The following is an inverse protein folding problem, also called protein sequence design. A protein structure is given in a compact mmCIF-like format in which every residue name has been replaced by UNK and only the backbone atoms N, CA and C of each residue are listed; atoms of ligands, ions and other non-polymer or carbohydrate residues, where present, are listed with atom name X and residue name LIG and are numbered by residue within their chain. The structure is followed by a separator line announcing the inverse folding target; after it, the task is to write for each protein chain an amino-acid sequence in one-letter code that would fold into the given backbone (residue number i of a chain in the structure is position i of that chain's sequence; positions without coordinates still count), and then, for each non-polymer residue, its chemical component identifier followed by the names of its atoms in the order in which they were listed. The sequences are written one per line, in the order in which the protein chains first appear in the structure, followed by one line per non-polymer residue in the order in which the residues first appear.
data_IF_457591147800
#
_entry.id   IF_457591147800
#
_cell.length_a   1.000
_cell.length_b   1.000
_cell.length_c   1.000
_cell.angle_alpha   90.00
_cell.angle_beta   90.00
_cell.angle_gamma   90.00
#
_symmetry.space_group_name_H-M   'P 1'
#
loop_
_entity.id
_entity.type
_entity.pdbx_description
1 polymer ?
#
# COMPACT_ATOMS: atom_id res chain seq x y z
N UNK A 1 -6.81 13.95 8.72
CA UNK A 1 -6.07 12.87 8.31
C UNK A 1 -5.48 13.30 6.77
N UNK A 2 -6.08 14.08 6.11
CA UNK A 2 -5.21 13.84 4.65
C UNK A 2 -3.83 14.55 4.67
N UNK A 3 -3.74 15.65 5.37
CA UNK A 3 -2.30 16.27 5.68
C UNK A 3 -1.43 15.25 6.31
N UNK A 4 -1.95 14.39 7.09
CA UNK A 4 -0.86 12.83 7.62
C UNK A 4 -0.91 11.98 6.57
N UNK A 5 -1.23 11.67 5.56
CA UNK A 5 -1.44 10.88 4.01
C UNK A 5 -0.46 11.91 3.10
N UNK A 6 -0.39 12.92 2.69
CA UNK A 6 0.61 13.88 2.43
C UNK A 6 2.11 13.78 3.19
N UNK A 7 2.15 13.51 4.08
CA UNK A 7 3.50 13.55 4.70
C UNK A 7 3.77 12.10 4.40
N UNK A 8 3.06 10.63 4.63
CA UNK A 8 3.38 9.65 4.22
C UNK A 8 3.62 9.26 3.67
N UNK A 9 3.14 9.75 2.18
CA UNK A 9 3.44 9.36 0.78
C UNK A 9 4.75 10.09 0.38
N UNK A 10 5.24 11.66 0.62
CA UNK A 10 6.74 12.34 1.00
C UNK A 10 7.78 11.14 1.61
N UNK A 11 6.97 11.03 2.61
CA UNK A 11 8.14 10.19 3.43
C UNK A 11 8.48 8.73 3.04
N UNK A 12 7.80 7.64 1.94
CA UNK A 12 8.16 6.78 1.49
C UNK A 12 9.45 6.59 0.88
N UNK A 13 9.75 7.63 -0.30
CA UNK A 13 10.90 7.24 -0.59
C UNK A 13 12.08 7.08 0.09
N UNK A 14 12.08 7.83 0.90
CA UNK A 14 12.96 7.93 2.85
C UNK A 14 13.01 6.40 3.09
N UNK A 15 11.75 5.63 3.37
CA UNK A 15 12.59 4.78 4.59
C UNK A 15 12.67 3.12 3.18
N UNK A 16 12.39 3.70 1.66
CA UNK A 16 12.57 2.44 0.85
C UNK A 16 13.94 2.47 -0.10
N UNK A 17 14.32 3.92 -0.57
CA UNK A 17 14.83 4.22 -1.21
C UNK A 17 14.34 4.02 -2.85
N UNK A 18 13.09 4.12 -2.77
CA UNK A 18 12.60 3.71 -3.83
C UNK A 18 10.82 4.56 -3.68
N UNK A 19 10.29 5.50 -4.81
CA UNK A 19 8.99 6.09 -4.67
C UNK A 19 7.68 5.47 -4.44
N UNK A 20 6.97 5.99 -4.05
CA UNK A 20 5.81 5.42 -4.27
C UNK A 20 4.66 4.38 -5.01
N UNK A 21 5.02 5.25 -6.71
CA UNK A 21 5.06 4.40 -7.63
C UNK A 21 5.82 3.00 -8.14
N UNK A 22 7.14 3.17 -7.43
CA UNK A 22 8.45 1.92 -7.51
C UNK A 22 7.36 1.10 -6.88
N UNK A 23 7.41 1.09 -5.72
CA UNK A 23 6.81 0.16 -4.40
C UNK A 23 5.50 -0.23 -5.07
N UNK A 24 4.82 0.17 -5.38
CA UNK A 24 3.09 -0.08 -6.19
C UNK A 24 3.84 -1.29 -7.25
N UNK A 25 4.79 -0.42 -8.38
CA UNK A 25 4.88 -1.57 -9.41
C UNK A 25 5.65 -2.37 -9.17
N UNK A 26 6.64 -2.74 -8.21
CA UNK A 26 6.91 -4.01 -8.22
C UNK A 26 6.76 -4.85 -7.08
N UNK A 27 5.63 -4.19 -6.55
CA UNK A 27 5.07 -5.53 -5.06
C UNK A 27 3.47 -5.78 -6.05
N UNK A 28 2.76 -5.21 -6.89
CA UNK A 28 1.64 -5.39 -7.16
C UNK A 28 1.87 -6.53 -8.10
N UNK A 29 0.71 -7.77 -7.92
CA UNK A 29 1.00 -9.21 -8.57
C UNK A 29 -0.31 -9.82 -7.89
N UNK A 30 -0.79 -10.28 -9.09
CA UNK A 30 -2.48 -10.93 -9.44
C UNK A 30 -2.16 -12.35 -8.57
N UNK A 31 -0.83 -12.88 -8.67
CA UNK A 31 -0.94 -13.91 -8.23
C UNK A 31 -0.59 -14.62 -6.64
N UNK A 32 -0.48 -13.11 -5.96
CA UNK A 32 -0.62 -13.75 -4.16
C UNK A 32 -1.54 -13.05 -3.83
N UNK A 33 -1.73 -13.55 -2.66
CA UNK A 33 -3.34 -12.64 -1.74
C UNK A 33 -2.92 -11.70 -1.33
N UNK A 34 -4.15 -10.82 -1.69
CA UNK A 34 -4.92 -9.57 -1.71
C UNK A 34 -4.01 -8.59 -2.99
N UNK A 35 -3.52 -8.87 -4.25
CA UNK A 35 -2.94 -8.71 -5.40
C UNK A 35 -1.41 -8.34 -4.76
N UNK A 36 -0.85 -8.74 -3.54
CA UNK A 36 0.51 -8.24 -3.27
C UNK A 36 0.51 -7.81 -2.14
N UNK A 37 -0.57 -6.96 -1.60
CA UNK A 37 -0.71 -5.62 -0.23
C UNK A 37 -0.92 -7.17 0.77
N UNK A 38 0.72 -6.02 1.74
CA UNK A 38 0.96 -7.24 3.07
C UNK A 38 0.34 -6.24 3.71
N UNK A 39 -0.03 -5.21 4.13
CA UNK A 39 -1.13 -4.21 5.16
C UNK A 39 -2.41 -4.10 4.85
N UNK A 40 -3.10 -4.42 4.02
CA UNK A 40 -3.86 -4.97 4.09
C UNK A 40 -5.33 -5.28 5.09
N UNK A 41 -6.81 -4.28 5.24
CA UNK A 41 -7.38 -4.13 6.28
C UNK A 41 -8.82 -4.79 6.19
N UNK A 42 -8.76 -4.72 4.79
CA UNK A 42 -10.18 -5.13 4.33
C UNK A 42 -10.53 -6.61 4.15
N UNK A 43 -11.55 -6.74 3.67
CA UNK A 43 -12.39 -8.30 3.48
C UNK A 43 -12.36 -8.39 2.13
N UNK A 44 -12.54 -7.76 1.29
CA UNK A 44 -12.32 -7.58 -0.08
C UNK A 44 -11.44 -6.69 -0.86
N UNK A 45 -10.87 -6.89 -1.67
CA UNK A 45 -9.89 -5.86 -2.40
C UNK A 45 -10.34 -5.07 -3.50
N UNK A 46 -10.62 -3.68 -2.98
CA UNK A 46 -10.85 -2.73 -4.21
C UNK A 46 -9.90 -1.71 -5.14
N UNK A 47 -10.50 -1.19 -6.01
CA UNK A 47 -9.72 -0.55 -7.36
C UNK A 47 -9.13 0.89 -6.46
N UNK A 48 -8.95 1.23 -5.31
CA UNK A 48 -8.46 2.18 -4.91
C UNK A 48 -7.72 1.45 -3.93
N UNK A 49 -8.07 0.51 -3.07
CA UNK A 49 -6.92 0.03 -1.96
C UNK A 49 -5.55 -0.47 -2.78
N UNK A 50 -5.52 -0.74 -4.21
CA UNK A 50 -4.37 -1.23 -5.21
C UNK A 50 -3.52 -0.05 -5.45
N UNK A 51 -3.83 1.01 -5.44
CA UNK A 51 -3.19 2.71 -5.61
C UNK A 51 -3.08 2.96 -4.59
N UNK A 52 -2.62 2.39 -3.61
CA UNK A 52 -2.22 2.96 -2.03
C UNK A 52 -0.73 2.28 -1.82
N UNK A 53 0.16 2.97 -1.95
CA UNK A 53 1.62 1.70 -1.70
C UNK A 53 2.17 1.95 -0.21
N UNK A 54 1.33 2.10 0.78
CA UNK A 54 1.45 2.26 2.02
C UNK A 54 1.05 0.60 2.53
N UNK A 55 -0.28 0.15 1.59
CA UNK A 55 -0.75 -1.33 1.57
C UNK A 55 0.59 -2.16 1.10
N UNK A 56 1.54 -2.00 0.38
CA UNK A 56 2.26 -2.86 -0.23
C UNK A 56 3.60 -3.04 0.91
N UNK A 57 3.84 -2.39 1.94
CA UNK A 57 4.77 -2.11 2.50
C UNK A 57 4.65 -3.30 3.92
N UNK A 58 5.83 -3.99 4.33
CA UNK A 58 6.05 -4.95 5.06
C UNK A 58 5.43 -3.72 6.54
N UNK A 59 5.23 -4.78 7.61
CA UNK A 59 5.16 -4.17 9.62
C UNK A 59 6.21 -3.05 9.91
N UNK A 60 7.36 -3.61 9.43
CA UNK A 60 8.21 -3.12 9.82
C UNK A 60 8.58 -2.19 8.98
N UNK A 61 8.68 -2.18 7.79
CA UNK A 61 9.01 -0.48 6.69
C UNK A 61 7.96 0.25 7.42
N UNK A 62 6.52 -0.06 7.60
CA UNK A 62 5.14 0.67 7.51
C UNK A 62 5.86 0.95 8.94
N UNK A 63 6.18 0.46 10.40
CA UNK A 63 6.55 0.87 11.42
C UNK A 63 8.14 2.05 11.39
N UNK A 64 8.69 1.64 10.30
CA UNK A 64 9.79 2.67 10.46
C UNK A 64 8.93 4.36 10.12
N UNK A 65 8.51 4.06 8.60
CA UNK A 65 7.52 5.20 8.25
C UNK A 65 7.23 6.10 9.10
N UNK A 66 6.43 5.60 9.98
CA UNK A 66 5.30 6.02 10.93
C UNK A 66 6.37 6.34 12.33
N UNK A 67 7.27 6.33 12.54
CA UNK A 67 8.50 6.95 13.18
C UNK A 67 8.78 8.22 12.99
N UNK A 68 9.38 8.25 11.55
CA UNK A 68 9.75 9.16 10.81
C UNK A 68 8.88 10.33 10.69
N UNK A 69 7.26 10.03 10.08
CA UNK A 69 6.35 11.15 9.94
C UNK A 69 6.36 11.50 11.34
N UNK A 70 6.27 10.50 12.33
CA UNK A 70 6.00 11.19 13.85
C UNK A 70 6.66 12.04 14.26
N UNK A 71 7.78 12.45 14.26
CA UNK A 71 9.37 12.85 14.36
C UNK A 71 8.91 14.35 13.58
N UNK A 72 8.74 13.97 12.72
CA UNK A 72 8.29 15.74 11.42
C UNK A 72 7.38 16.12 11.91
N UNK A 73 5.71 15.23 12.56
CA UNK A 73 4.90 16.04 12.74
C UNK A 73 5.28 16.75 14.51
N UNK A 74 6.04 16.16 15.09
CA UNK A 74 6.35 16.63 16.92
C UNK A 74 7.25 18.21 16.75
N UNK A 75 8.36 18.05 15.52
CA UNK A 75 8.88 19.04 14.28
C UNK A 75 8.13 20.48 15.02
N UNK A 76 7.13 20.12 13.71
CA UNK A 76 6.22 20.88 13.57
C UNK A 76 5.27 21.58 14.15
N UNK A 77 4.75 21.10 15.09
CA UNK A 77 4.39 21.00 16.46
C UNK A 77 4.86 21.94 17.31
N UNK A 78 5.91 21.88 17.30
CA UNK A 78 7.12 22.39 18.29
C UNK A 78 7.50 24.10 17.61
N UNK A 79 7.38 23.98 15.96
CA UNK A 79 7.48 25.12 15.37
C UNK A 79 5.89 26.18 15.88
N UNK A 80 5.36 25.57 15.37
CA UNK A 80 4.03 26.03 15.70
C UNK A 80 3.55 26.83 16.73
N UNK A 81 4.02 26.00 17.80
CA UNK A 81 3.90 26.43 19.43
C UNK A 81 5.04 27.96 20.00
N UNK A 82 6.10 28.01 19.15
CA UNK A 82 6.84 29.48 18.83
C UNK A 82 6.10 29.93 18.03
N UNK A 83 5.43 30.09 17.67
CA UNK A 83 4.95 31.00 16.64
C UNK A 83 5.60 30.93 15.12
N UNK A 84 6.76 30.26 14.91
CA UNK A 84 7.93 30.35 13.93
C UNK A 84 7.41 29.77 12.67
N UNK A 85 7.22 31.24 11.81
CA UNK A 85 6.41 30.97 10.32
C UNK A 85 7.66 29.65 9.62
N UNK A 86 7.42 28.82 8.74
CA UNK A 86 8.67 28.12 8.20
C UNK A 86 8.61 28.28 6.67
N UNK A 87 8.98 28.42 5.99
CA UNK A 87 8.84 28.70 4.22
C UNK A 87 8.92 26.64 3.81
N UNK A 88 8.21 26.53 2.41
CA UNK A 88 8.78 25.57 1.96
C UNK A 88 9.79 24.52 1.99
N UNK A 89 11.04 25.76 1.77
CA UNK A 89 12.23 25.65 1.46
C UNK A 89 13.15 25.06 2.78
N UNK A 90 12.69 26.13 3.91
CA UNK A 90 13.05 25.62 5.36
C UNK A 90 12.55 24.01 6.10
N UNK A 91 10.96 24.03 5.53
CA UNK A 91 10.62 22.60 5.74
C UNK A 91 11.57 21.06 4.90
N UNK A 92 11.74 21.63 3.89
CA UNK A 92 12.94 20.48 3.32
C UNK A 92 13.89 20.06 3.81
N UNK A 93 14.64 21.39 4.13
CA UNK A 93 16.07 21.60 4.72
C UNK A 93 16.28 20.72 6.49
N UNK A 94 14.57 20.74 6.70
CA UNK A 94 14.60 20.06 8.14
C UNK A 94 14.32 18.67 8.01
N UNK A 95 13.66 18.15 6.89
CA UNK A 95 13.54 16.92 6.25
C UNK A 95 14.91 16.44 5.96
N UNK A 96 15.85 16.99 5.19
CA UNK A 96 16.89 16.46 5.07
C UNK A 96 17.92 16.07 6.39
N UNK A 97 17.80 17.13 7.34
CA UNK A 97 18.66 17.33 8.66
C UNK A 97 17.95 16.00 9.60
N UNK A 98 16.66 15.52 10.26
CA UNK A 98 16.09 14.61 10.16
C UNK A 98 16.26 13.34 9.43
N UNK A 99 16.10 13.31 8.43
CA UNK A 99 16.91 12.20 7.69
C UNK A 99 18.11 11.55 8.10
N UNK A 100 18.89 12.59 7.59
CA UNK A 100 20.38 12.56 8.11
C UNK A 100 20.84 12.25 9.17
N UNK A 101 20.17 12.70 10.53
CA UNK A 101 20.59 12.28 12.05
C UNK A 101 20.14 10.82 12.25
N UNK A 102 18.82 10.34 11.22
CA UNK A 102 18.33 9.03 11.25
C UNK A 102 19.23 7.96 10.98
N UNK A 103 20.16 8.16 9.92
CA UNK A 103 21.31 7.68 9.04
C UNK A 103 20.34 7.44 8.14
N UNK A 104 19.81 7.94 7.58
CA UNK A 104 18.77 7.57 5.99
C UNK A 104 19.23 8.85 4.92
N UNK A 105 19.33 8.43 3.81
CA UNK A 105 19.13 9.00 2.87
C UNK A 105 17.80 9.39 2.28
N UNK A 106 17.71 10.89 1.79
CA UNK A 106 16.47 10.89 0.50
C UNK A 106 16.70 10.58 -1.18
N UNK A 107 15.93 9.90 -1.20
CA UNK A 107 15.79 9.07 -2.92
C UNK A 107 16.01 10.61 -3.83
N UNK A 108 16.80 10.70 -4.33
CA UNK A 108 16.90 11.75 -5.20
C UNK A 108 16.81 11.58 -6.32
N UNK A 109 15.94 12.61 -7.18
CA UNK A 109 15.26 12.30 -8.82
C UNK A 109 13.50 11.36 -8.38
N UNK A 110 13.21 11.63 -9.48
CA UNK A 110 12.11 10.98 -9.65
C UNK A 110 11.36 9.42 -9.30
N UNK A 111 12.61 8.92 -9.61
CA UNK A 111 12.43 7.35 -9.62
C UNK A 111 12.55 6.57 -10.88
N UNK A 112 12.67 5.59 -10.79
CA UNK A 112 12.39 5.16 -12.77
C UNK A 112 10.90 4.72 -12.98
N UNK A 113 9.64 5.06 -12.11
CA UNK A 113 8.72 4.52 -12.58
C UNK A 113 8.12 5.31 -12.52
N UNK A 114 7.18 5.94 -13.56
CA UNK A 114 5.75 7.12 -13.64
C UNK A 114 4.52 6.88 -12.31
N UNK A 115 4.37 7.71 -12.00
CA UNK A 115 2.86 7.43 -11.29
C UNK A 115 1.60 6.97 -12.18
N UNK A 116 1.55 7.18 -13.37
CA UNK A 116 0.87 6.72 -14.50
C UNK A 116 1.01 5.17 -14.87
N UNK A 117 2.98 4.82 -15.08
CA UNK A 117 3.01 3.37 -15.11
C UNK A 117 2.69 2.71 -13.79
N UNK A 118 2.65 3.25 -12.86
CA UNK A 118 2.16 2.03 -11.67
C UNK A 118 0.36 1.99 -11.71
N UNK A 119 0.13 2.89 -11.71
CA UNK A 119 -1.58 3.04 -11.94
C UNK A 119 -1.99 2.08 -12.67
N UNK A 120 -1.61 2.20 -13.61
CA UNK A 120 -2.06 1.19 -15.06
C UNK A 120 -1.38 -0.10 -14.55
N UNK A 121 -0.33 -0.51 -13.89
CA UNK A 121 0.35 -1.52 -14.00
C UNK A 121 -0.81 -2.10 -12.50
N UNK A 122 -1.04 -1.18 -11.46
CA UNK A 122 -1.67 -1.89 -10.44
C UNK A 122 -3.08 -2.08 -10.76
N UNK A 123 -3.83 -1.27 -11.91
CA UNK A 123 -5.52 -1.39 -12.55
C UNK A 123 -5.32 -2.75 -13.55
N UNK A 124 -4.42 -2.94 -14.20
CA UNK A 124 -4.20 -4.67 -14.96
C UNK A 124 -4.42 -5.91 -14.25
N UNK A 125 -3.61 -5.76 -12.86
CA UNK A 125 -3.49 -6.62 -11.84
C UNK A 125 -4.20 -6.70 -10.97
N UNK A 126 -5.17 -5.83 -10.85
CA UNK A 126 -6.46 -6.12 -9.87
C UNK A 126 -7.40 -6.41 -10.73
N UNK A 127 -7.49 -6.21 -12.05
CA UNK A 127 -8.59 -6.86 -13.04
C UNK A 127 -8.18 -8.21 -13.28
N UNK A 128 -7.06 -8.91 -13.70
CA UNK A 128 -7.25 -10.37 -13.94
C UNK A 128 -7.03 -11.20 -12.20
N UNK A 129 -6.68 -10.39 -11.08
CA UNK A 129 -7.28 -10.78 -9.88
C UNK A 129 -8.95 -11.05 -9.10
N UNK A 130 -9.33 -10.40 -9.71
CA UNK A 130 -10.26 -10.22 -9.95
C UNK A 130 -11.66 -11.63 -10.76
N UNK A 131 -11.01 -11.39 -11.98
CA UNK A 131 -11.01 -12.65 -12.85
C UNK A 131 -10.83 -13.99 -12.07
N UNK A 132 -9.97 -14.11 -11.45
CA UNK A 132 -9.59 -15.34 -10.63
C UNK A 132 -10.18 -15.54 -9.67
N UNK A 133 -10.75 -14.75 -8.42
CA UNK A 133 -11.39 -14.60 -7.53
C UNK A 133 -13.10 -15.63 -8.51
N UNK A 134 -13.08 -14.62 -9.36
CA UNK A 134 -14.65 -14.96 -9.74
C UNK A 134 -14.99 -16.40 -10.27
N UNK A 135 -13.49 -16.94 -11.32
CA UNK A 135 -13.60 -18.10 -11.32
C UNK A 135 -13.85 -19.29 -10.33
N UNK A 136 -12.80 -18.88 -9.26
CA UNK A 136 -12.50 -19.72 -8.32
C UNK A 136 -14.11 -19.93 -7.46
N UNK A 137 -14.28 -19.04 -7.30
CA UNK A 137 -15.81 -18.94 -6.89
C UNK A 137 -16.81 -20.14 -7.54
N UNK A 138 -16.95 -19.50 -8.82
CA UNK A 138 -17.83 -20.40 -9.78
C UNK A 138 -17.47 -21.91 -9.51
N UNK A 139 -16.36 -22.23 -9.86
CA UNK A 139 -15.45 -23.71 -9.30
C UNK A 139 -16.38 -24.31 -7.94
N UNK A 140 -15.88 -23.27 -7.37
CA UNK A 140 -16.44 -23.71 -6.07
C UNK A 140 -17.87 -23.90 -5.41
N UNK A 141 -18.52 -23.14 -6.15
CA UNK A 141 -19.94 -23.62 -6.06
C UNK A 141 -20.57 -24.43 -6.85
N UNK A 142 -20.19 -24.92 -8.26
CA UNK A 142 -20.36 -25.86 -9.09
C UNK A 142 -20.05 -27.20 -7.79
N UNK A 143 -19.05 -27.05 -7.20
CA UNK A 143 -18.55 -28.34 -6.77
C UNK A 143 -19.54 -28.38 -5.54
N UNK A 144 -19.65 -27.70 -5.16
CA UNK A 144 -20.62 -27.73 -3.67
C UNK A 144 -22.28 -28.48 -4.37
N UNK A 145 -22.47 -27.95 -5.37
CA UNK A 145 -23.87 -27.81 -5.90
C UNK A 145 -23.77 -29.92 -5.92
N UNK A 146 -22.85 -30.39 -6.82
CA UNK A 146 -22.40 -31.69 -7.17
C UNK A 146 -22.66 -32.75 -5.55
N UNK A 147 -21.68 -32.36 -5.08
CA UNK A 147 -21.97 -32.90 -3.12
C UNK A 147 -23.21 -32.52 -2.78
N UNK A 148 -24.00 -31.64 -3.02
CA UNK A 148 -25.44 -31.85 -2.55
C UNK A 148 -26.22 -32.77 -3.42
N UNK A 149 -26.12 -32.92 -4.66
CA UNK A 149 -26.72 -33.73 -5.29
C UNK A 149 -26.50 -35.25 -4.86
N UNK A 150 -24.92 -35.58 -4.93
CA UNK A 150 -24.69 -36.81 -4.72
C UNK A 150 -25.47 -37.27 -3.24
N UNK A 151 -25.27 -36.44 -2.50
CA UNK A 151 -25.83 -36.59 -0.85
C UNK A 151 -27.18 -37.08 -1.11
N UNK A 152 -28.32 -36.58 -1.85
CA UNK A 152 -29.69 -36.51 -1.87
C UNK A 152 -29.66 -37.82 -2.70
N UNK A 153 -28.89 -38.49 -3.62
CA UNK A 153 -29.09 -39.40 -4.40
C UNK A 153 -28.94 -40.78 -3.22
N UNK A 154 -28.41 -40.77 -2.67
CA UNK A 154 -28.02 -41.59 -1.40
C UNK A 154 -28.93 -42.47 -0.47
N UNK A 155 -30.05 -41.61 -0.87
CA UNK A 155 -31.24 -41.48 0.88
C UNK A 155 -32.03 -42.25 0.42
N UNK A 156 -32.67 -42.81 -0.85
CA UNK A 156 -33.33 -43.61 -1.58
C UNK A 156 -33.31 -45.02 -1.71
N UNK A 157 -32.84 -45.91 -0.14
CA UNK A 157 -32.53 -47.72 -0.48
C UNK A 157 -32.65 -47.71 0.75
N UNK A 158 -34.29 -47.23 1.62
CA UNK A 158 -34.25 -48.41 2.42
C UNK A 158 -35.67 -49.03 2.44
#
# INVERSE_FOLDING_TARGET
SVAVTGVQTCALPISHKHTAAEVIYDRVDRNKPFVGMTNFQGDYVTASDVKVAKNYLTEKELQVLNLLVSQFLDFAELQAMEEHAMTMQEWIGELDRQLAANRRELLQGKGSVSHKQAMEKAASEFKLYRAQEMKQLESDFDRAVRQLKENKGGSQHE
#
